data_IF_032698058530
#
_entry.id   IF_032698058530
#
_cell.length_a   1.000
_cell.length_b   1.000
_cell.length_c   1.000
_cell.angle_alpha   90.00
_cell.angle_beta   90.00
_cell.angle_gamma   90.00
#
_symmetry.space_group_name_H-M   'P 1'
#
loop_
_entity.id
_entity.type
_entity.pdbx_description
1 polymer ?
#
# COMPACT_ATOMS: atom_id res chain seq x y z
N UNK A 1 -6.99 27.61 0.99
CA UNK A 1 -5.98 26.95 0.64
C UNK A 1 -5.07 27.99 -0.28
N UNK A 2 -4.24 28.00 -0.13
CA UNK A 2 -2.40 28.42 -0.49
C UNK A 2 -2.52 27.55 -2.18
N UNK A 3 -2.39 28.68 -3.15
CA UNK A 3 -2.26 27.90 -4.53
C UNK A 3 -0.31 27.13 -4.85
N UNK A 4 -1.13 26.30 -5.72
CA UNK A 4 0.65 25.11 -5.65
C UNK A 4 1.43 25.63 -5.80
N UNK A 5 1.22 26.70 -6.75
CA UNK A 5 2.89 27.33 -7.30
C UNK A 5 3.62 27.98 -5.78
N UNK A 6 2.25 28.65 -4.90
CA UNK A 6 3.32 29.29 -3.80
C UNK A 6 3.80 27.92 -2.70
N UNK A 7 3.60 26.61 -2.60
CA UNK A 7 3.99 25.85 -1.63
C UNK A 7 4.79 25.38 -2.78
N UNK A 8 5.15 25.77 -4.33
CA UNK A 8 6.44 24.86 -4.93
C UNK A 8 6.32 23.55 -5.28
N UNK A 9 5.08 23.02 -5.16
CA UNK A 9 5.00 21.88 -5.02
C UNK A 9 5.21 20.92 -6.53
N UNK A 10 5.35 19.67 -6.89
CA UNK A 10 5.42 19.42 -8.28
C UNK A 10 4.39 19.07 -8.94
N UNK A 11 4.06 19.27 -10.05
CA UNK A 11 2.88 19.29 -10.74
C UNK A 11 1.88 18.06 -10.22
N UNK A 12 2.72 16.78 -10.24
CA UNK A 12 1.84 15.51 -10.02
C UNK A 12 1.27 15.19 -8.80
N UNK A 13 2.08 16.13 -7.61
CA UNK A 13 1.84 16.15 -6.50
C UNK A 13 0.71 17.36 -6.22
N UNK A 14 0.56 18.42 -6.76
CA UNK A 14 -0.54 18.82 -7.13
C UNK A 14 -1.46 18.68 -7.61
N UNK A 15 -1.95 17.91 -8.59
CA UNK A 15 -2.66 17.30 -9.65
C UNK A 15 -3.27 16.17 -8.13
N UNK A 16 -2.78 15.25 -7.49
CA UNK A 16 -3.28 14.32 -6.67
C UNK A 16 -4.16 14.95 -5.42
N UNK A 17 -3.28 16.13 -4.99
CA UNK A 17 -3.79 16.89 -4.10
C UNK A 17 -5.15 17.76 -4.71
N UNK A 18 -5.38 17.81 -5.54
CA UNK A 18 -6.98 18.12 -6.10
C UNK A 18 -6.50 19.99 -6.15
N UNK A 19 -5.44 20.07 -6.22
CA UNK A 19 -4.85 21.94 -6.24
C UNK A 19 -4.80 22.15 -7.30
N UNK A 20 -5.17 21.43 -8.88
CA UNK A 20 -4.97 21.36 -10.35
C UNK A 20 -6.40 21.06 -10.99
N UNK A 21 -6.77 22.61 -10.75
CA UNK A 21 -8.47 21.69 -11.69
C UNK A 21 -8.35 21.06 -13.11
N UNK A 22 -9.38 20.28 -13.29
CA UNK A 22 -9.25 20.18 -14.75
C UNK A 22 -9.22 21.39 -15.98
N UNK A 23 -8.20 20.91 -17.26
CA UNK A 23 -8.53 22.37 -18.23
C UNK A 23 -10.31 22.24 -18.42
N UNK A 24 -10.95 23.10 -18.30
CA UNK A 24 -12.17 23.57 -19.04
C UNK A 24 -12.81 23.83 -20.33
N UNK A 25 -13.20 22.84 -21.33
CA UNK A 25 -13.95 23.22 -21.97
C UNK A 25 -14.74 22.38 -22.91
N UNK A 26 -15.91 22.49 -23.07
CA UNK A 26 -16.57 21.34 -24.03
C UNK A 26 -17.74 20.41 -23.43
N UNK A 27 -18.67 20.20 -23.97
CA UNK A 27 -20.36 19.87 -23.24
C UNK A 27 -20.32 18.12 -22.74
N UNK A 28 -19.16 17.88 -22.54
CA UNK A 28 -18.66 16.23 -22.42
C UNK A 28 -17.49 16.24 -21.77
N UNK A 29 -17.14 16.11 -20.40
CA UNK A 29 -15.92 15.48 -19.57
C UNK A 29 -15.71 14.02 -19.96
N UNK A 30 -14.85 13.92 -21.71
CA UNK A 30 -14.54 12.90 -22.29
C UNK A 30 -13.01 12.88 -21.69
N UNK A 31 -12.34 13.63 -21.03
CA UNK A 31 -10.97 13.87 -20.54
C UNK A 31 -10.72 14.56 -19.18
N UNK A 32 -10.35 13.69 -18.64
CA UNK A 32 -9.75 14.38 -16.73
C UNK A 32 -8.67 13.60 -16.33
N UNK A 33 -7.95 14.20 -15.63
CA UNK A 33 -6.69 13.33 -15.04
C UNK A 33 -6.62 12.04 -14.39
N UNK A 34 -8.18 11.28 -14.03
CA UNK A 34 -8.65 10.64 -13.78
C UNK A 34 -8.80 9.48 -14.98
N UNK A 35 -9.33 9.89 -15.80
CA UNK A 35 -9.42 8.52 -16.60
C UNK A 35 -8.23 8.42 -17.38
N UNK A 36 -7.32 9.85 -17.42
CA UNK A 36 -6.10 9.61 -18.25
C UNK A 36 -5.09 8.36 -17.51
N UNK A 37 -5.28 8.77 -15.86
CA UNK A 37 -4.29 6.96 -14.85
C UNK A 37 -4.95 6.27 -15.34
N UNK A 38 -6.49 5.75 -15.34
CA UNK A 38 -7.15 4.83 -15.29
C UNK A 38 -6.88 4.11 -16.70
N UNK A 39 -6.76 4.43 -17.61
CA UNK A 39 -6.48 4.05 -19.33
C UNK A 39 -5.21 3.51 -18.88
N UNK A 40 -3.88 4.39 -18.64
CA UNK A 40 -2.71 4.66 -18.22
C UNK A 40 -2.44 3.05 -17.30
N UNK A 41 -3.06 2.40 -16.44
CA UNK A 41 -3.02 1.32 -15.32
C UNK A 41 -3.44 -0.03 -15.88
N UNK A 42 -4.96 0.29 -16.60
CA UNK A 42 -4.78 -0.49 -17.75
C UNK A 42 -4.26 -1.04 -18.86
N UNK A 43 -2.95 -0.09 -19.28
CA UNK A 43 -2.19 -0.35 -20.04
C UNK A 43 -0.94 -0.87 -19.70
N UNK A 44 -0.64 -0.06 -18.49
CA UNK A 44 0.30 -0.56 -17.75
C UNK A 44 0.18 -2.63 -17.29
N UNK A 45 -1.00 -2.64 -17.06
CA UNK A 45 -1.42 -4.02 -16.23
C UNK A 45 -1.39 -5.13 -17.50
N UNK A 46 -1.91 -4.17 -19.04
CA UNK A 46 -1.73 -5.83 -20.07
C UNK A 46 -0.73 -5.58 -20.71
N UNK A 47 -0.17 -4.46 -20.41
CA UNK A 47 1.48 -4.96 -21.38
C UNK A 47 2.58 -4.22 -21.03
N UNK A 48 2.34 -3.95 -19.52
CA UNK A 48 4.05 -3.60 -18.63
C UNK A 48 4.60 -2.04 -18.75
N UNK A 49 4.97 -1.53 -17.82
CA UNK A 49 5.08 -0.30 -17.51
C UNK A 49 6.19 0.65 -19.04
N UNK A 50 6.92 -0.52 -19.91
CA UNK A 50 7.41 -0.01 -20.97
C UNK A 50 6.54 0.36 -21.93
N UNK A 51 4.96 -0.02 -22.07
CA UNK A 51 4.03 0.22 -23.32
C UNK A 51 3.16 1.65 -22.84
N UNK A 52 3.75 1.95 -21.56
CA UNK A 52 3.18 3.29 -20.94
C UNK A 52 3.96 4.64 -21.30
N UNK A 53 3.21 5.14 -22.86
CA UNK A 53 3.42 6.54 -23.44
C UNK A 53 2.69 7.65 -23.32
N UNK A 54 2.92 8.56 -23.42
CA UNK A 54 2.20 9.32 -23.83
C UNK A 54 1.11 9.35 -25.27
N UNK A 55 1.36 9.07 -26.23
CA UNK A 55 0.54 8.71 -27.68
C UNK A 55 0.31 7.14 -27.27
N UNK A 56 0.44 6.54 -27.08
CA UNK A 56 -0.71 5.09 -26.52
C UNK A 56 -1.76 5.42 -25.98
N UNK A 57 -1.10 5.99 -24.42
CA UNK A 57 -2.62 6.50 -23.76
C UNK A 57 -3.33 6.94 -24.30
N UNK A 58 -2.71 8.39 -25.18
CA UNK A 58 -3.80 9.45 -25.78
C UNK A 58 -4.45 8.35 -26.57
N UNK A 59 -4.11 7.83 -27.37
CA UNK A 59 -4.71 6.37 -28.58
C UNK A 59 -5.92 6.10 -28.17
N UNK A 60 -5.51 5.04 -26.78
CA UNK A 60 -6.17 4.57 -25.90
C UNK A 60 -7.47 5.23 -25.67
N UNK A 61 -7.37 6.44 -25.50
CA UNK A 61 -8.88 7.33 -25.11
C UNK A 61 -9.42 7.62 -26.49
N UNK A 62 -8.76 7.48 -27.88
CA UNK A 62 -8.95 8.15 -28.69
C UNK A 62 -8.81 9.99 -28.89
N UNK A 63 -8.11 10.03 -28.03
CA UNK A 63 -7.51 11.73 -28.27
C UNK A 63 -6.07 11.75 -28.67
N UNK A 64 -5.07 12.68 -29.20
CA UNK A 64 -4.11 13.19 -29.71
C UNK A 64 -3.27 13.30 -28.34
N UNK A 65 -1.71 12.77 -28.65
CA UNK A 65 -1.24 13.43 -27.49
C UNK A 65 -0.65 14.74 -26.89
N UNK A 66 -1.38 15.84 -27.99
CA UNK A 66 -1.31 16.66 -28.17
C UNK A 66 -2.70 17.42 -26.14
N UNK A 67 -3.24 16.43 -26.73
CA UNK A 67 -4.35 16.79 -25.62
C UNK A 67 -4.11 16.27 -24.60
N UNK A 68 -3.69 15.22 -24.01
CA UNK A 68 -2.74 14.59 -22.89
C UNK A 68 -2.17 15.84 -22.08
N UNK A 69 -1.24 16.34 -23.30
CA UNK A 69 -0.25 17.36 -22.59
C UNK A 69 -0.86 18.51 -21.17
N UNK A 70 -1.91 18.62 -21.89
CA UNK A 70 -2.83 19.45 -21.74
C UNK A 70 -3.01 19.39 -19.80
N UNK A 71 -3.15 18.38 -19.47
CA UNK A 71 -3.38 17.56 -18.16
C UNK A 71 -2.60 17.06 -17.33
N UNK A 72 -1.34 16.09 -17.93
CA UNK A 72 -0.56 15.56 -17.41
C UNK A 72 0.87 16.04 -18.42
N UNK A 73 1.71 16.93 -17.55
CA UNK A 73 3.10 17.19 -18.88
C UNK A 73 4.16 16.63 -19.15
N UNK A 74 4.30 15.90 -18.31
CA UNK A 74 5.73 14.94 -18.41
C UNK A 74 5.02 13.31 -18.04
N UNK A 75 5.94 12.22 -18.85
CA UNK A 75 5.51 10.78 -18.35
C UNK A 75 5.52 10.39 -16.73
N UNK A 76 6.61 11.03 -16.48
CA UNK A 76 7.09 10.97 -14.99
C UNK A 76 6.04 11.33 -14.28
N UNK A 77 4.95 12.51 -14.48
CA UNK A 77 3.84 12.61 -13.66
C UNK A 77 3.13 11.79 -13.84
N UNK A 78 2.72 11.53 -14.85
CA UNK A 78 1.89 10.39 -14.87
C UNK A 78 2.07 8.90 -14.55
N UNK A 79 3.35 8.72 -14.17
CA UNK A 79 3.72 7.68 -13.63
C UNK A 79 3.65 7.82 -12.39
N UNK A 80 3.80 8.76 -11.56
CA UNK A 80 3.56 9.18 -10.05
C UNK A 80 2.37 9.36 -9.67
N UNK A 81 1.01 9.66 -10.53
CA UNK A 81 -0.12 9.68 -10.32
C UNK A 81 -0.87 8.34 -10.61
N UNK A 82 -0.15 7.94 -11.54
CA UNK A 82 -0.41 5.88 -11.46
C UNK A 82 -0.44 5.34 -9.57
N UNK A 83 0.74 5.55 -9.43
CA UNK A 83 1.18 4.89 -8.53
C UNK A 83 0.29 5.25 -7.26
N UNK A 84 -0.20 6.76 -7.04
CA UNK A 84 -1.12 7.04 -5.95
C UNK A 84 -2.30 6.58 -6.48
N UNK A 85 -2.99 6.63 -7.22
CA UNK A 85 -4.32 5.84 -7.59
C UNK A 85 -4.41 4.52 -7.63
N UNK A 86 -3.30 3.65 -7.36
CA UNK A 86 -2.91 2.17 -7.25
C UNK A 86 -3.47 2.18 -5.75
N UNK A 87 -2.41 2.90 -5.03
CA UNK A 87 -2.92 3.08 -3.48
C UNK A 87 -4.15 3.40 -2.77
N UNK A 88 -4.81 4.52 -4.04
CA UNK A 88 -5.78 4.81 -3.22
C UNK A 88 -7.04 3.50 -3.36
N UNK A 89 -7.10 2.38 -4.44
CA UNK A 89 -7.37 1.60 -4.54
C UNK A 89 -7.73 0.57 -2.75
N UNK A 90 -6.26 0.63 -2.79
CA UNK A 90 -6.24 -0.23 -1.81
C UNK A 90 -6.65 0.59 -0.49
N UNK A 91 -6.74 1.52 -0.02
CA UNK A 91 -6.78 2.37 1.42
C UNK A 91 -8.72 2.03 0.90
N UNK A 92 -9.54 2.65 -0.03
CA UNK A 92 -10.66 1.82 -0.73
C UNK A 92 -11.15 0.65 0.19
N UNK A 93 -10.18 -0.48 0.18
CA UNK A 93 -10.40 -1.81 0.70
C UNK A 93 -10.74 -1.94 1.77
N UNK A 94 -9.51 -0.87 2.14
CA UNK A 94 -8.96 -0.86 4.05
C UNK A 94 -9.89 -0.10 5.09
N UNK A 95 -11.27 -0.13 4.97
CA UNK A 95 -12.78 -0.07 5.85
C UNK A 95 -12.44 -1.05 6.83
N UNK A 96 -11.99 -1.55 8.04
CA UNK A 96 -11.81 -2.15 8.97
C UNK A 96 -13.24 -2.98 9.67
N UNK A 97 -13.93 -2.07 9.33
CA UNK A 97 -15.67 -2.59 9.44
C UNK A 97 -16.08 -3.75 8.62
N UNK A 98 -15.24 -3.89 7.56
CA UNK A 98 -15.94 -4.37 6.19
C UNK A 98 -15.17 -5.79 6.12
N UNK A 99 -14.20 -6.40 6.58
CA UNK A 99 -13.38 -6.96 6.40
C UNK A 99 -13.58 -8.54 7.41
N UNK A 100 -14.03 -9.53 6.64
CA UNK A 100 -14.82 -10.18 8.03
C UNK A 100 -13.15 -10.40 8.82
N UNK A 101 -13.74 -10.75 10.47
CA UNK A 101 -12.82 -10.95 11.40
C UNK A 101 -12.25 -12.06 10.89
N UNK A 102 -11.19 -12.74 10.64
CA UNK A 102 -10.66 -13.93 10.88
C UNK A 102 -10.71 -14.22 12.24
N UNK A 103 -11.42 -15.29 12.66
CA UNK A 103 -11.41 -15.62 13.76
C UNK A 103 -10.07 -16.34 14.60
N UNK A 104 -9.15 -16.86 13.16
CA UNK A 104 -7.92 -17.79 13.81
C UNK A 104 -6.61 -16.96 13.39
N UNK A 105 -6.42 -15.73 13.73
CA UNK A 105 -5.24 -14.61 13.74
C UNK A 105 -5.18 -14.16 15.03
N UNK A 106 -4.17 -15.42 15.63
CA UNK A 106 -3.37 -15.23 17.48
C UNK A 106 -2.83 -13.81 17.14
N UNK A 107 -2.56 -12.41 17.90
CA UNK A 107 -1.96 -11.83 17.48
C UNK A 107 -2.87 -10.15 18.43
N UNK A 108 -2.06 -9.59 18.98
CA UNK A 108 -1.90 -7.69 19.18
C UNK A 108 -2.86 -7.11 18.17
N UNK A 109 -4.22 -6.52 18.79
CA UNK A 109 -4.60 -5.18 17.89
C UNK A 109 -3.97 -4.92 16.55
N UNK A 110 -2.47 -4.30 17.24
CA UNK A 110 -1.75 -3.41 15.95
C UNK A 110 -1.18 -4.50 15.22
N UNK A 111 -0.92 -5.68 15.48
CA UNK A 111 -0.21 -6.42 15.12
C UNK A 111 -0.90 -7.40 13.48
N UNK A 112 -2.20 -7.54 13.80
CA UNK A 112 -3.12 -7.47 12.94
C UNK A 112 -3.53 -6.18 12.16
N UNK A 113 -3.26 -4.99 12.73
CA UNK A 113 -3.52 -4.13 11.72
C UNK A 113 -2.31 -3.78 10.15
N UNK A 114 -1.23 -4.14 11.04
CA UNK A 114 0.22 -3.76 10.65
C UNK A 114 0.10 -5.26 9.10
N UNK A 115 -0.32 -6.36 9.69
CA UNK A 115 -0.63 -7.55 8.85
C UNK A 115 -1.42 -7.29 7.60
N UNK A 116 -2.33 -6.29 7.89
CA UNK A 116 -3.58 -6.29 7.01
C UNK A 116 -2.85 -5.15 6.05
N UNK A 117 -2.22 -4.22 6.42
CA UNK A 117 -1.40 -3.21 5.60
C UNK A 117 -0.45 -3.91 4.85
N UNK A 118 0.20 -4.65 5.24
CA UNK A 118 1.47 -5.61 4.58
C UNK A 118 0.87 -6.54 3.38
N UNK A 119 -0.12 -7.67 4.03
CA UNK A 119 -1.43 -8.13 3.06
C UNK A 119 -1.82 -7.47 1.49
N UNK A 120 -2.10 -6.44 1.72
CA UNK A 120 -3.09 -5.93 0.78
C UNK A 120 -1.85 -4.77 0.22
N UNK A 121 -0.61 -4.46 0.59
CA UNK A 121 0.44 -4.20 -0.27
C UNK A 121 1.06 -4.89 -1.19
N UNK A 122 1.05 -6.49 -0.55
CA UNK A 122 2.00 -7.25 -0.85
C UNK A 122 0.80 -7.48 -2.58
N UNK A 123 -0.57 -7.86 -2.14
CA UNK A 123 -1.77 -8.09 -2.78
C UNK A 123 -1.63 -7.23 -4.55
N UNK A 124 -1.50 -5.31 -4.16
CA UNK A 124 -1.14 -4.75 -4.79
C UNK A 124 -0.24 -5.13 -5.99
N UNK A 125 1.30 -5.01 -5.09
CA UNK A 125 1.73 -5.29 -6.17
C UNK A 125 2.05 -6.64 -6.88
N UNK A 126 1.53 -7.65 -6.77
CA UNK A 126 0.83 -8.92 -7.82
C UNK A 126 -0.17 -8.59 -8.56
N UNK A 127 -0.81 -7.59 -8.26
CA UNK A 127 -1.93 -7.21 -9.05
C UNK A 127 -1.39 -6.23 -10.38
N UNK A 128 -0.46 -5.29 -9.78
CA UNK A 128 0.10 -4.76 -10.65
C UNK A 128 2.00 -3.99 -10.40
N UNK A 129 2.57 -5.40 -10.94
CA UNK A 129 4.06 -5.76 -11.42
C UNK A 129 4.46 -4.68 -11.89
N UNK A 130 4.17 -4.34 -12.30
CA UNK A 130 4.74 -2.76 -13.53
C UNK A 130 5.59 -1.31 -12.40
N UNK A 131 4.58 -1.92 -10.93
CA UNK A 131 4.75 -0.15 -9.93
C UNK A 131 6.15 -0.75 -9.31
N UNK A 132 7.08 -2.01 -9.20
CA UNK A 132 7.89 -1.88 -9.10
C UNK A 132 8.91 -1.76 -9.72
N UNK A 133 8.73 -1.31 -11.14
CA UNK A 133 9.83 -0.93 -11.93
C UNK A 133 9.61 0.44 -11.48
N UNK A 134 9.36 1.16 -10.92
CA UNK A 134 8.88 2.48 -11.15
C UNK A 134 9.99 2.86 -9.78
N UNK A 135 10.78 3.90 -9.87
CA UNK A 135 11.67 4.29 -9.19
C UNK A 135 10.95 5.17 -7.71
N UNK A 136 11.52 4.73 -6.43
CA UNK A 136 10.73 5.76 -5.23
C UNK A 136 11.28 6.93 -5.92
N UNK A 137 10.67 7.91 -5.96
CA UNK A 137 11.06 9.63 -6.08
C UNK A 137 10.60 9.70 -4.72
N UNK A 138 11.55 11.19 -4.45
CA UNK A 138 10.39 12.18 -3.15
C UNK A 138 9.59 12.65 -3.45
N UNK A 139 8.97 12.74 -4.31
CA UNK A 139 7.74 13.41 -4.31
C UNK A 139 6.47 12.30 -4.03
N UNK A 140 6.89 10.63 -4.37
CA UNK A 140 5.75 10.13 -4.00
C UNK A 140 5.83 10.06 -2.27
N UNK A 141 6.79 11.18 -1.27
CA UNK A 141 6.58 10.97 -0.02
C UNK A 141 5.35 12.18 0.43
N UNK A 142 5.59 12.99 -0.99
CA UNK A 142 4.43 14.07 -0.66
C UNK A 142 2.73 13.68 -1.25
N UNK A 143 2.67 12.12 -1.94
CA UNK A 143 1.52 11.80 -2.68
C UNK A 143 0.48 11.51 -1.28
N UNK A 144 -0.77 12.04 -1.52
CA UNK A 144 -1.79 11.77 -0.40
C UNK A 144 -2.10 10.21 -0.11
N UNK A 145 -2.21 9.51 -0.87
CA UNK A 145 -2.44 7.88 -0.28
C UNK A 145 -1.13 7.42 0.13
N UNK A 146 -0.02 7.87 -0.06
CA UNK A 146 1.39 7.42 0.58
C UNK A 146 0.90 7.87 1.75
N UNK A 147 0.67 9.43 2.07
CA UNK A 147 0.59 10.08 3.35
C UNK A 147 -0.28 8.85 4.09
N UNK A 148 -1.55 8.71 3.68
CA UNK A 148 -2.62 7.85 4.05
C UNK A 148 -2.29 6.62 4.94
N UNK A 149 -1.84 5.98 4.18
CA UNK A 149 -0.95 4.98 4.12
C UNK A 149 0.16 5.08 5.41
N UNK A 150 0.48 5.97 5.43
CA UNK A 150 1.57 6.50 6.13
C UNK A 150 0.94 6.35 8.02
N UNK A 151 -0.23 7.02 7.50
CA UNK A 151 -1.21 7.94 8.80
C UNK A 151 -2.02 6.22 9.39
N UNK A 152 -2.06 5.47 8.50
CA UNK A 152 -2.78 4.19 8.94
C UNK A 152 -1.77 3.18 9.44
N UNK A 153 -0.59 3.18 9.25
CA UNK A 153 0.30 2.25 9.68
C UNK A 153 0.94 3.27 10.85
N UNK A 154 0.86 4.18 11.37
CA UNK A 154 1.02 5.27 13.11
C UNK A 154 -0.53 5.21 13.60
N UNK A 155 -1.34 4.92 13.04
CA UNK A 155 -2.47 4.25 14.12
C UNK A 155 -2.71 3.01 14.49
N UNK A 156 -2.22 2.11 13.40
CA UNK A 156 -1.93 0.61 14.15
C UNK A 156 -0.82 0.64 15.11
N UNK A 157 0.27 1.02 15.17
CA UNK A 157 1.58 1.15 16.13
C UNK A 157 1.03 2.72 17.12
N UNK A 158 0.10 2.83 17.19
CA UNK A 158 -0.16 4.02 18.31
C UNK A 158 -0.01 3.42 19.66
N UNK A 159 -0.46 2.36 20.19
CA UNK A 159 -0.40 2.30 21.67
C UNK A 159 0.53 1.09 21.54
N UNK A 160 2.42 1.06 20.66
CA UNK A 160 3.42 0.57 20.82
C UNK A 160 4.24 1.22 21.98
N UNK A 161 4.65 0.59 22.83
CA UNK A 161 6.13 1.68 24.06
C UNK A 161 7.24 1.24 23.27
N UNK A 162 7.26 2.08 22.06
CA UNK A 162 8.24 2.37 21.07
C UNK A 162 8.38 3.49 20.73
N UNK A 163 9.42 4.66 20.45
CA UNK A 163 9.74 5.79 19.91
C UNK A 163 9.10 5.96 18.25
N UNK A 164 8.87 6.57 18.12
CA UNK A 164 7.70 7.50 17.25
C UNK A 164 8.59 7.40 16.05
N UNK A 165 10.29 7.70 16.14
CA UNK A 165 11.22 7.04 15.07
C UNK A 165 11.59 5.77 14.27
N UNK A 166 11.60 5.09 15.75
CA UNK A 166 11.06 3.43 15.22
C UNK A 166 9.87 2.95 14.68
N UNK A 167 8.94 3.64 15.17
CA UNK A 167 7.60 3.05 14.18
C UNK A 167 8.02 3.55 12.60
N UNK A 168 8.56 4.53 12.67
CA UNK A 168 8.52 4.91 10.89
C UNK A 168 9.49 3.95 10.41
N UNK A 169 10.57 3.14 11.33
CA UNK A 169 11.40 2.72 11.05
C UNK A 169 10.92 1.15 10.68
N UNK A 170 10.21 0.82 12.00
CA UNK A 170 9.80 -0.07 11.32
C UNK A 170 8.59 -0.58 10.07
N UNK A 171 7.66 1.02 10.15
CA UNK A 171 6.91 0.74 8.76
C UNK A 171 8.07 0.86 7.60
N UNK A 172 8.89 1.52 7.45
CA UNK A 172 10.22 1.41 6.41
C UNK A 172 10.83 -0.27 6.20
N UNK A 173 10.92 -1.19 7.40
CA UNK A 173 10.89 -2.31 7.10
C UNK A 173 10.37 -3.15 6.50
N UNK A 174 8.80 -2.98 6.91
CA UNK A 174 7.74 -3.54 6.59
C UNK A 174 7.60 -3.70 4.85
N UNK A 175 7.62 -2.27 4.84
CA UNK A 175 7.54 -1.88 3.45
C UNK A 175 8.12 -2.45 2.07
N UNK A 176 9.58 -2.19 2.87
CA UNK A 176 10.71 -2.73 1.84
C UNK A 176 10.97 -4.62 1.78
N UNK A 177 10.66 -5.04 2.59
CA UNK A 177 10.25 -6.49 3.05
C UNK A 177 8.91 -6.70 1.79
N UNK A 178 8.30 -6.25 1.77
CA UNK A 178 6.59 -6.46 1.22
C UNK A 178 7.17 -6.42 -0.19
N UNK A 179 7.41 -5.39 -0.73
CA UNK A 179 8.16 -4.81 -2.32
C UNK A 179 9.00 -5.97 -2.67
N UNK A 180 9.84 -6.12 -2.03
CA UNK A 180 11.17 -7.52 -1.91
C UNK A 180 10.46 -8.66 -2.05
N UNK A 181 9.76 -9.40 -1.62
CA UNK A 181 8.79 -10.36 -1.67
C UNK A 181 8.51 -10.29 -3.22
N UNK A 182 7.45 -9.14 -3.61
CA UNK A 182 7.02 -9.38 -4.83
C UNK A 182 7.78 -8.88 -5.98
N UNK A 183 8.98 -8.40 -5.53
CA UNK A 183 9.85 -8.27 -6.80
C UNK A 183 10.79 -9.41 -6.97
N UNK A 184 11.02 -10.31 -6.14
CA UNK A 184 11.43 -11.79 -6.39
C UNK A 184 10.20 -12.48 -7.03
N UNK A 185 9.25 -12.49 -6.78
CA UNK A 185 7.84 -13.22 -7.59
C UNK A 185 8.01 -12.75 -8.79
N UNK A 186 8.19 -11.55 -9.18
CA UNK A 186 8.50 -10.96 -10.58
C UNK A 186 9.43 -11.41 -11.70
N UNK A 187 10.32 -11.57 -11.01
CA UNK A 187 11.29 -11.88 -11.64
C UNK A 187 11.96 -13.25 -11.69
N UNK A 188 11.16 -14.12 -10.77
CA UNK A 188 11.13 -15.60 -11.09
C UNK A 188 10.42 -15.78 -12.24
N UNK A 189 9.34 -15.19 -11.96
CA UNK A 189 7.81 -15.78 -12.90
C UNK A 189 8.52 -15.17 -14.23
N UNK A 190 9.00 -13.88 -14.66
CA UNK A 190 8.99 -13.30 -15.74
C UNK A 190 9.82 -13.28 -16.90
N UNK A 191 11.18 -14.00 -16.16
CA UNK A 191 12.78 -13.67 -16.51
C UNK A 191 13.09 -15.46 -16.27
N UNK A 192 12.53 -16.53 -16.66
CA UNK A 192 13.15 -17.85 -16.82
C UNK A 192 13.81 -17.50 -18.12
N UNK A 193 15.30 -17.52 -18.26
CA UNK A 193 16.40 -17.67 -19.07
C UNK A 193 16.14 -18.16 -20.09
N UNK A 194 15.54 -18.28 -21.42
CA UNK A 194 15.42 -19.78 -22.53
C UNK A 194 17.00 -20.59 -22.67
N UNK A 195 17.67 -19.81 -21.95
CA UNK A 195 19.19 -20.77 -21.83
C UNK A 195 18.63 -21.68 -20.51
N UNK A 196 18.66 -21.59 -19.59
CA UNK A 196 17.69 -22.19 -18.30
C UNK A 196 16.70 -22.92 -18.44
N UNK A 197 15.91 -22.48 -19.31
CA UNK A 197 14.43 -23.12 -19.56
C UNK A 197 14.26 -24.26 -20.94
N UNK A 198 16.13 -24.06 -21.54
CA UNK A 198 16.14 -24.57 -22.50
C UNK A 198 16.66 -26.17 -22.35
N UNK A 199 17.50 -25.94 -20.88
CA UNK A 199 18.09 -26.96 -20.19
C UNK A 199 17.16 -28.33 -20.00
N UNK A 200 17.79 -29.87 -20.62
CA UNK A 200 16.97 -30.69 -20.43
C UNK A 200 17.39 -31.49 -19.35
N UNK A 201 16.10 -30.75 -18.30
CA UNK A 201 15.66 -31.33 -17.36
C UNK A 201 15.43 -30.62 -16.24
N UNK A 202 14.70 -30.57 -14.92
CA UNK A 202 14.11 -29.77 -14.09
C UNK A 202 15.20 -28.75 -13.34
N UNK A 203 15.01 -27.60 -13.02
CA UNK A 203 16.30 -27.08 -12.62
C UNK A 203 16.82 -27.75 -11.05
N UNK A 204 15.21 -28.10 -10.28
CA UNK A 204 16.23 -28.96 -8.89
C UNK A 204 16.92 -30.34 -9.62
N UNK A 205 16.69 -30.81 -10.94
CA UNK A 205 17.69 -31.88 -11.04
C UNK A 205 19.19 -31.33 -11.08
N UNK A 206 19.26 -30.00 -11.97
CA UNK A 206 20.54 -29.57 -12.19
C UNK A 206 20.95 -28.47 -10.85
N UNK A 207 20.29 -28.43 -10.35
CA UNK A 207 20.59 -28.04 -8.55
C UNK A 207 21.67 -28.99 -8.03
N UNK A 208 20.79 -30.31 -7.98
CA UNK A 208 20.86 -31.74 -7.56
C UNK A 208 22.44 -32.33 -8.12
N UNK A 209 22.50 -32.18 -9.16
CA UNK A 209 24.10 -32.25 -10.25
C UNK A 209 24.84 -31.43 -9.89
N UNK A 210 24.81 -29.96 -9.82
CA UNK A 210 25.85 -28.89 -9.55
C UNK A 210 26.35 -28.85 -8.07
N UNK A 211 25.81 -29.44 -7.21
CA UNK A 211 25.80 -29.32 -5.51
C UNK A 211 26.64 -30.80 -5.14
N UNK A 212 28.36 -30.15 -4.68
CA UNK A 212 28.92 -31.25 -4.24
C UNK A 212 29.11 -30.88 -2.33
N UNK A 213 29.46 -32.37 -1.79
CA UNK A 213 29.66 -32.11 -0.48
C UNK A 213 31.12 -31.17 -0.24
N UNK A 214 31.79 -31.55 -0.89
CA UNK A 214 33.21 -30.55 -0.89
C UNK A 214 33.18 -28.75 -1.17
N UNK A 215 31.94 -28.72 -1.99
CA UNK A 215 31.86 -27.05 -2.57
C UNK A 215 30.82 -26.92 -1.26
N UNK A 216 29.79 -27.42 -1.02
CA UNK A 216 28.60 -26.52 -0.84
C UNK A 216 27.65 -27.59 0.20
N UNK A 217 28.74 -27.74 1.63
CA UNK A 217 28.49 -29.08 2.62
C UNK A 217 27.21 -28.30 3.67
N UNK A 218 27.21 -26.90 3.40
CA UNK A 218 25.39 -27.05 4.16
C UNK A 218 24.32 -26.79 3.15
N UNK A 219 24.69 -26.63 1.97
CA UNK A 219 23.34 -26.60 0.93
C UNK A 219 22.57 -28.01 0.64
N UNK A 220 23.86 -28.83 0.40
CA UNK A 220 24.00 -30.54 0.08
C UNK A 220 22.77 -30.84 0.59
N UNK A 221 22.83 -30.74 2.27
CA UNK A 221 21.73 -31.47 2.83
C UNK A 221 20.47 -31.09 2.56
N UNK A 222 20.30 -29.59 2.12
CA UNK A 222 18.82 -28.97 1.78
C UNK A 222 18.21 -29.51 0.46
N UNK A 223 19.23 -29.34 -0.05
CA UNK A 223 19.29 -30.13 -1.69
C UNK A 223 18.53 -31.70 -1.74
N UNK A 224 19.68 -32.47 -1.01
CA UNK A 224 19.27 -33.70 -0.50
C UNK A 224 17.81 -34.15 -0.10
N UNK A 225 17.32 -33.17 0.39
CA UNK A 225 16.30 -33.21 1.49
C UNK A 225 14.82 -32.71 0.65
N UNK A 226 15.65 -32.08 -0.06
CA UNK A 226 14.35 -31.65 -1.23
C UNK A 226 13.66 -30.28 -0.84
N UNK A 227 13.82 -29.49 0.11
CA UNK A 227 13.27 -28.60 0.53
C UNK A 227 14.03 -27.20 -0.19
N UNK A 228 15.22 -27.15 -0.68
CA UNK A 228 15.82 -26.35 -1.10
C UNK A 228 15.21 -25.79 -2.68
N UNK A 229 14.74 -27.32 -3.07
CA UNK A 229 14.00 -27.71 -4.62
C UNK A 229 12.69 -27.56 -4.63
N UNK A 230 12.11 -27.38 -3.61
CA UNK A 230 10.62 -27.32 -3.09
C UNK A 230 10.21 -25.65 -3.68
N UNK A 231 9.48 -25.37 -4.92
CA UNK A 231 9.36 -24.29 -5.18
C UNK A 231 9.92 -24.11 -6.80
N UNK A 232 11.13 -24.33 -6.29
CA UNK A 232 12.14 -23.85 -7.66
C UNK A 232 11.21 -24.29 -8.95
N UNK A 233 10.50 -25.34 -9.47
CA UNK A 233 9.82 -25.04 -10.54
C UNK A 233 8.22 -25.41 -10.58
N UNK A 234 7.93 -25.15 -9.03
CA UNK A 234 6.63 -24.95 -8.99
C UNK A 234 6.19 -23.28 -9.84
N UNK A 235 4.95 -23.10 -10.42
CA UNK A 235 4.66 -21.82 -10.62
C UNK A 235 4.40 -20.71 -9.12
N UNK A 236 5.12 -19.74 -9.78
CA UNK A 236 5.14 -18.48 -8.77
C UNK A 236 4.10 -18.26 -8.12
N UNK A 237 3.17 -18.39 -8.29
CA UNK A 237 1.50 -17.99 -7.71
C UNK A 237 1.37 -19.03 -6.80
N UNK A 238 2.45 -20.44 -6.29
CA UNK A 238 2.31 -21.55 -5.67
C UNK A 238 2.62 -21.62 -4.31
N UNK A 239 3.22 -20.83 -4.17
CA UNK A 239 3.60 -20.23 -2.69
C UNK A 239 4.07 -19.03 -1.90
N UNK A 240 2.44 -18.61 -1.12
CA UNK A 240 2.56 -17.97 -0.08
C UNK A 240 3.41 -18.13 1.15
N UNK A 241 4.20 -19.25 1.35
CA UNK A 241 4.56 -19.46 2.24
C UNK A 241 6.34 -18.71 2.65
N UNK A 242 6.90 -17.74 1.84
CA UNK A 242 7.85 -17.22 2.11
C UNK A 242 7.93 -15.79 2.49
N UNK A 243 6.83 -15.30 1.92
CA UNK A 243 5.61 -13.61 2.33
C UNK A 243 5.47 -14.10 3.69
N UNK A 244 4.59 -14.97 4.11
CA UNK A 244 4.26 -15.10 5.27
C UNK A 244 5.24 -15.50 6.00
N UNK A 245 5.88 -16.31 5.96
CA UNK A 245 6.92 -16.60 7.23
C UNK A 245 7.79 -15.34 7.44
N UNK A 246 8.23 -13.99 6.47
CA UNK A 246 8.78 -13.03 6.56
C UNK A 246 8.10 -12.26 7.18
N UNK A 247 6.71 -12.04 6.76
CA UNK A 247 6.25 -10.48 7.20
C UNK A 247 5.85 -11.18 9.06
N UNK A 248 5.72 -12.92 9.14
CA UNK A 248 5.26 -12.64 11.15
C UNK A 248 6.60 -12.80 11.88
N UNK A 249 7.80 -13.08 11.14
CA UNK A 249 9.11 -12.84 11.74
C UNK A 249 9.74 -11.26 11.85
N UNK A 250 9.22 -10.10 11.18
CA UNK A 250 8.80 -9.09 11.34
C UNK A 250 8.54 -7.99 12.22
N UNK A 251 7.11 -9.01 12.53
CA UNK A 251 5.78 -8.53 12.99
C UNK A 251 6.23 -8.88 14.75
N UNK A 252 7.10 -10.77 14.91
CA UNK A 252 7.45 -11.17 16.28
C UNK A 252 8.38 -10.11 16.18
N UNK A 253 9.55 -10.29 15.25
CA UNK A 253 10.79 -9.26 15.92
C UNK A 253 10.36 -7.36 16.68
N UNK A 254 9.23 -6.90 15.86
CA UNK A 254 8.83 -5.29 16.42
C UNK A 254 8.18 -5.73 17.69
N UNK A 255 7.22 -7.09 18.34
CA UNK A 255 6.59 -7.06 19.09
C UNK A 255 7.64 -7.91 20.21
N UNK A 256 8.57 -8.00 19.88
CA UNK A 256 9.48 -8.23 20.88
C UNK A 256 10.79 -7.06 21.50
N UNK A 257 10.98 -6.61 20.30
CA UNK A 257 11.67 -4.57 20.41
C UNK A 257 10.38 -4.14 20.88
N UNK A 258 9.48 -3.88 21.43
CA UNK A 258 8.44 -3.45 22.10
C UNK A 258 8.47 -4.22 23.42
N UNK A 259 8.85 -5.14 23.66
CA UNK A 259 8.72 -5.88 25.11
C UNK A 259 10.09 -5.57 25.67
N UNK A 260 11.17 -5.14 25.36
CA UNK A 260 12.40 -5.43 25.74
C UNK A 260 13.01 -3.64 25.67
N UNK A 261 12.51 -3.08 26.58
CA UNK A 261 13.01 -1.63 27.08
C UNK A 261 14.76 -1.40 26.96
N UNK A 262 15.82 -2.56 26.70
CA UNK A 262 17.19 -2.54 26.85
C UNK A 262 17.69 -2.45 25.43
N UNK A 263 16.70 -2.84 24.25
CA UNK A 263 16.71 -2.52 22.71
C UNK A 263 16.44 -1.21 22.44
N UNK A 264 15.56 -0.46 22.90
CA UNK A 264 15.34 0.94 22.37
C UNK A 264 16.46 1.61 22.25
N UNK A 265 16.83 2.28 20.88
CA UNK A 265 18.14 3.06 20.63
C UNK A 265 17.13 4.86 21.13
N UNK A 266 18.11 4.93 22.28
CA UNK A 266 18.12 6.37 22.40
C UNK A 266 16.70 6.54 23.33
N UNK A 267 16.70 6.80 24.52
CA UNK A 267 15.34 7.36 25.03
C UNK A 267 15.69 8.99 25.02
N UNK A 268 15.58 9.43 23.84
CA UNK A 268 14.71 10.64 23.15
C UNK A 268 13.53 10.75 23.66
N UNK A 269 13.23 11.27 25.27
CA UNK A 269 11.95 11.99 25.32
C UNK A 269 11.26 12.82 24.29
N UNK A 270 11.19 12.13 22.70
CA UNK A 270 9.89 13.21 22.36
C UNK A 270 9.03 12.75 23.10
N UNK A 271 8.21 14.07 23.47
CA UNK A 271 7.18 14.09 23.89
C UNK A 271 6.25 13.25 22.97
N UNK A 272 5.06 12.35 23.47
CA UNK A 272 4.29 11.80 21.97
C UNK A 272 4.02 12.91 21.13
N UNK A 273 4.30 13.26 20.25
CA UNK A 273 3.55 14.23 19.13
C UNK A 273 1.87 13.80 19.21
N UNK A 274 1.55 12.71 19.35
CA UNK A 274 0.31 11.81 18.89
C UNK A 274 0.04 11.63 20.57
N UNK A 275 -1.07 12.19 20.74
CA UNK A 275 -2.21 11.55 22.29
C UNK A 275 -3.18 10.93 21.42
N UNK A 276 -3.16 9.44 22.00
CA UNK A 276 -4.57 8.44 21.73
C UNK A 276 -5.63 9.08 22.01
N UNK A 277 -6.45 8.82 21.33
CA UNK A 277 -7.80 8.86 21.86
C UNK A 277 -8.05 8.86 23.44
N UNK A 278 -7.59 8.38 23.78
CA UNK A 278 -7.58 7.42 25.27
C UNK A 278 -6.88 8.71 26.37
N UNK A 279 -6.07 9.20 25.69
CA UNK A 279 -5.18 10.07 26.00
C UNK A 279 -5.95 11.39 25.82
N UNK A 280 -6.46 11.90 24.62
CA UNK A 280 -7.21 13.08 24.55
C UNK A 280 -8.66 12.99 25.72
N UNK A 281 -9.24 11.82 25.53
CA UNK A 281 -10.25 11.76 26.51
C UNK A 281 -9.93 12.00 27.79
N UNK A 282 -8.93 11.34 28.36
CA UNK A 282 -8.29 11.73 29.77
C UNK A 282 -7.85 13.01 29.41
N UNK A 283 -7.50 14.05 29.07
CA UNK A 283 -7.06 15.33 29.30
C UNK A 283 -8.44 15.89 28.83
N UNK A 284 -9.88 15.55 28.01
CA UNK A 284 -10.97 16.20 28.60
C UNK A 284 -11.65 15.83 29.84
N UNK A 285 -11.09 15.48 30.94
CA UNK A 285 -11.66 15.45 32.14
C UNK A 285 -10.74 16.03 33.25
N UNK A 286 -9.41 17.17 32.17
CA UNK A 286 -9.25 18.16 33.06
C UNK A 286 -10.25 19.38 32.59
N UNK A 287 -10.22 20.15 33.70
CA UNK A 287 -11.17 21.21 34.02
C UNK A 287 -10.95 22.33 33.40
N UNK A 288 -9.86 22.85 33.24
CA UNK A 288 -9.67 24.09 31.96
C UNK A 288 -9.31 23.56 30.96
N UNK A 289 -9.04 22.55 30.50
CA UNK A 289 -9.27 21.78 29.00
C UNK A 289 -10.43 21.53 28.73
N UNK A 290 -11.26 20.98 29.15
CA UNK A 290 -12.94 20.62 29.30
C UNK A 290 -13.63 22.20 28.95
N UNK A 291 -12.90 23.00 29.88
CA UNK A 291 -13.52 24.36 29.78
C UNK A 291 -13.49 25.73 28.70
N UNK A 292 -12.58 25.37 28.10
CA UNK A 292 -11.84 25.87 26.76
C UNK A 292 -12.55 25.81 25.81
N UNK A 293 -13.43 27.26 25.08
CA UNK A 293 -14.32 27.48 24.15
C UNK A 293 -13.95 26.49 23.11
N UNK A 294 -12.78 26.65 22.33
CA UNK A 294 -12.37 26.00 21.18
C UNK A 294 -12.23 24.42 21.19
N UNK A 295 -11.67 23.93 22.49
CA UNK A 295 -12.03 22.49 23.02
C UNK A 295 -13.48 22.17 22.89
N UNK A 296 -14.52 22.68 23.47
CA UNK A 296 -15.87 22.96 23.16
C UNK A 296 -16.38 22.57 21.85
N UNK A 297 -15.92 23.88 21.20
CA UNK A 297 -16.49 23.49 19.83
C UNK A 297 -16.07 22.64 18.53
N UNK A 298 -14.95 21.61 19.40
CA UNK A 298 -14.36 20.74 18.47
C UNK A 298 -14.90 19.73 18.78
N UNK A 299 -15.49 19.42 19.94
CA UNK A 299 -15.98 18.25 20.69
C UNK A 299 -17.40 17.93 20.03
N UNK A 300 -17.91 19.57 19.98
CA UNK A 300 -19.17 19.38 19.04
C UNK A 300 -19.48 18.98 17.64
N UNK A 301 -18.30 20.03 16.98
CA UNK A 301 -18.07 19.70 15.46
C UNK A 301 -18.19 17.91 15.15
N UNK A 302 -17.14 17.22 16.02
CA UNK A 302 -16.75 15.79 16.06
C UNK A 302 -17.91 14.97 16.69
N UNK A 303 -18.89 15.23 17.04
CA UNK A 303 -20.31 14.41 17.48
C UNK A 303 -21.19 14.93 16.24
N UNK A 304 -21.38 15.86 15.72
CA UNK A 304 -22.21 16.18 14.56
C UNK A 304 -21.66 15.45 13.72
N UNK A 305 -20.50 14.80 13.20
CA UNK A 305 -20.21 14.59 12.46
C UNK A 305 -20.41 12.99 12.23
N UNK A 306 -20.10 12.15 13.71
CA UNK A 306 -20.26 10.99 14.22
C UNK A 306 -21.65 10.60 13.78
N UNK A 307 -22.57 11.83 13.81
CA UNK A 307 -23.89 11.44 14.13
C UNK A 307 -24.26 11.55 12.61
N UNK A 308 -23.82 12.10 11.59
CA UNK A 308 -24.33 12.10 10.19
C UNK A 308 -23.54 10.88 9.74
N UNK A 309 -22.37 10.50 10.22
CA UNK A 309 -21.64 8.96 9.71
C UNK A 309 -22.93 8.20 10.15
N UNK A 310 -23.51 7.66 11.19
CA UNK A 310 -23.76 6.69 11.54
C UNK A 310 -25.15 6.99 10.80
N UNK A 311 -26.04 7.70 10.52
CA UNK A 311 -27.27 8.33 9.51
C UNK A 311 -26.57 7.60 8.48
N UNK A 312 -25.25 8.24 7.70
CA UNK A 312 -25.20 7.42 6.35
C UNK A 312 -24.98 5.98 6.29
N UNK A 313 -24.25 5.34 7.38
CA UNK A 313 -24.50 3.97 7.59
C UNK A 313 -25.48 3.50 7.41
N UNK A 314 -26.59 3.81 8.43
CA UNK A 314 -27.92 3.45 8.29
C UNK A 314 -28.29 3.32 7.02
N UNK A 315 -28.22 4.26 6.08
CA UNK A 315 -29.06 5.12 4.99
C UNK A 315 -28.39 3.49 4.08
N UNK A 316 -27.05 3.40 4.03
CA UNK A 316 -26.48 2.52 3.17
C UNK A 316 -26.86 1.25 3.16
N UNK A 317 -27.51 0.53 4.58
CA UNK A 317 -28.01 -0.59 4.65
C UNK A 317 -28.88 -0.72 4.58
N UNK A 318 -30.02 0.46 4.92
CA UNK A 318 -31.32 0.26 4.51
C UNK A 318 -31.24 0.07 2.33
N UNK A 319 -30.69 0.65 1.97
CA UNK A 319 -30.41 0.50 0.75
C UNK A 319 -30.23 -1.03 -0.18
N UNK A 320 -29.00 -1.58 1.09
CA UNK A 320 -28.35 -2.69 0.51
C UNK A 320 -29.70 -3.91 0.56
N UNK A 321 -30.09 -3.77 1.86
CA UNK A 321 -31.54 -4.60 2.30
C UNK A 321 -32.76 -4.43 0.96
N UNK A 322 -32.36 -3.26 1.00
CA UNK A 322 -34.14 -3.06 -0.16
C UNK A 322 -33.34 -3.40 -1.84
N UNK A 323 -32.15 -3.64 -2.09
CA UNK A 323 -31.72 -4.03 -3.22
C UNK A 323 -31.50 -5.64 -3.03
N UNK A 324 -31.36 -6.44 -1.90
CA UNK A 324 -31.43 -7.53 -1.57
C UNK A 324 -32.95 -8.19 -2.10
N UNK A 325 -34.01 -7.43 -1.28
CA UNK A 325 -35.43 -7.70 -1.02
C UNK A 325 -36.35 -7.69 -2.78
N UNK A 326 -35.28 -6.35 -3.74
CA UNK A 326 -35.49 -6.41 -5.37
C UNK A 326 -35.94 -7.55 -6.38
N UNK A 327 -34.35 -8.54 -5.54
CA UNK A 327 -33.77 -9.74 -6.75
C UNK A 327 -33.57 -9.17 -7.95
N UNK A 328 -32.69 -9.96 -8.52
CA UNK A 328 -32.30 -9.73 -9.78
C UNK A 328 -33.38 -9.83 -10.67
N UNK A 329 -33.16 -8.33 -11.65
CA UNK A 329 -34.74 -8.34 -12.82
C UNK A 329 -33.81 -9.39 -13.66
N UNK A 330 -35.12 -10.50 -13.93
CA UNK A 330 -35.16 -11.29 -15.27
C UNK A 330 -34.89 -10.65 -16.11
#
# INVERSE_FOLDING_TARGET
MSDASDLGLPRAVAIAWGMVADPQRGPKRELSHERIVEAAIELADAEGIGAVTMSKVASSLGFTTMALYRYVTAKDDLLQLMQDAVLEQLLGTADPELQPQREDQVGSGWERELRLIADQLYAMYREHPWMIEIPVASAQLLMPNNLALVDSAMRAMRQLPIADHEKIGALLLISTFVRGAADLVRDIGGRIDPVIGGAPGSRAQLIKELISEERYPYLRPLVESGIYTAGVDAPVDDDPSDYDFGIQLILAGIANHAADPSQQMGAATSEPGFKSDDQLAEALTVDHVRKDPKVKDAVRRRREAETKLREARKRERDQIKSALERGPKS
#
